data_IF_530706589326
#
_entry.id   IF_530706589326
#
_cell.length_a   1.000
_cell.length_b   1.000
_cell.length_c   1.000
_cell.angle_alpha   90.00
_cell.angle_beta   90.00
_cell.angle_gamma   90.00
#
_symmetry.space_group_name_H-M   'P 1'
#
loop_
_entity.id
_entity.type
_entity.pdbx_description
1 polymer ?
#
# COMPACT_ATOMS: atom_id res chain seq x y z
N UNK A 1 15.74 16.28 15.09
CA UNK A 1 14.87 16.17 14.49
C UNK A 1 14.38 14.33 15.43
N UNK A 2 13.62 14.22 15.89
CA UNK A 2 12.63 13.33 16.17
C UNK A 2 11.43 12.89 15.93
N UNK A 3 11.36 11.84 15.24
CA UNK A 3 10.58 11.95 14.39
C UNK A 3 9.86 10.16 14.93
N UNK A 4 8.37 10.83 15.16
CA UNK A 4 6.97 9.58 15.66
C UNK A 4 6.54 9.32 14.25
N UNK A 5 6.48 8.15 14.20
CA UNK A 5 5.35 7.85 13.00
C UNK A 5 4.35 6.92 14.01
N UNK A 6 2.75 6.99 13.59
CA UNK A 6 1.79 6.88 14.65
C UNK A 6 0.83 5.79 13.68
N UNK A 7 0.61 4.61 13.88
CA UNK A 7 0.22 3.20 12.99
C UNK A 7 -1.20 2.49 13.80
N UNK A 8 -2.01 2.13 13.78
CA UNK A 8 -2.58 1.21 14.40
C UNK A 8 -1.86 0.10 14.57
N UNK A 9 -1.50 -1.06 13.94
CA UNK A 9 -1.17 -2.20 13.82
C UNK A 9 -0.21 -2.35 12.66
N UNK A 10 0.88 -2.74 12.62
CA UNK A 10 1.83 -3.37 11.64
C UNK A 10 1.32 -4.32 10.55
N UNK A 11 0.39 -4.71 10.82
CA UNK A 11 -0.34 -6.23 10.10
C UNK A 11 0.31 -5.66 8.21
N UNK A 12 -0.22 -6.58 7.50
CA UNK A 12 -0.43 -6.85 6.05
C UNK A 12 -1.54 -5.70 5.77
N UNK A 13 -0.70 -4.78 5.01
CA UNK A 13 -1.91 -3.75 3.72
C UNK A 13 -0.85 -2.83 3.56
N UNK A 14 -1.01 -2.04 2.54
CA UNK A 14 -0.36 -0.63 1.91
C UNK A 14 0.17 -0.06 2.48
N UNK A 15 -0.28 0.51 3.71
CA UNK A 15 -0.25 2.05 4.76
C UNK A 15 1.07 1.64 5.47
N UNK A 16 0.57 0.12 6.19
CA UNK A 16 1.51 -0.31 6.95
C UNK A 16 3.28 -0.54 6.49
N UNK A 17 3.25 -0.80 4.99
CA UNK A 17 4.39 -0.82 4.17
C UNK A 17 4.93 0.09 4.34
N UNK A 18 4.10 1.27 4.10
CA UNK A 18 4.57 3.01 3.10
C UNK A 18 5.18 3.38 4.78
N UNK A 19 4.54 3.30 6.03
CA UNK A 19 5.29 3.55 7.40
C UNK A 19 6.63 2.91 7.47
N UNK A 20 6.67 1.64 7.35
CA UNK A 20 7.95 0.64 7.25
C UNK A 20 8.83 1.56 6.61
N UNK A 21 8.39 1.54 5.02
CA UNK A 21 9.25 2.03 4.30
C UNK A 21 9.97 3.66 5.02
N UNK A 22 8.93 4.46 5.02
CA UNK A 22 9.21 5.93 5.77
C UNK A 22 9.89 6.02 6.46
N UNK A 23 9.69 5.12 7.60
CA UNK A 23 10.82 4.76 8.95
C UNK A 23 12.28 4.42 8.48
N UNK A 24 12.04 3.61 8.11
CA UNK A 24 13.55 3.44 7.36
C UNK A 24 14.12 4.17 6.57
N UNK A 25 13.83 4.67 5.48
CA UNK A 25 14.60 5.44 4.90
C UNK A 25 14.82 6.67 5.62
N UNK A 26 13.99 7.06 6.28
CA UNK A 26 14.44 8.20 7.21
C UNK A 26 15.60 7.70 8.29
N UNK A 27 15.42 6.84 8.87
CA UNK A 27 16.84 5.94 10.12
C UNK A 27 17.94 5.85 9.08
N UNK A 28 17.54 5.34 8.16
CA UNK A 28 19.07 5.12 7.38
C UNK A 28 19.83 6.33 6.59
N UNK A 29 18.94 7.77 6.79
CA UNK A 29 19.61 8.82 6.79
C UNK A 29 19.84 9.71 7.90
N UNK A 30 19.99 8.72 9.23
CA UNK A 30 20.65 8.91 10.40
C UNK A 30 19.87 10.10 11.19
N UNK A 31 18.32 9.91 10.79
CA UNK A 31 17.42 10.34 12.19
C UNK A 31 16.90 9.39 13.26
N UNK A 32 16.86 10.18 14.11
CA UNK A 32 16.25 9.37 15.48
C UNK A 32 14.53 9.20 15.00
N UNK A 33 14.20 7.86 14.74
CA UNK A 33 13.15 7.70 13.98
C UNK A 33 12.44 6.59 15.34
N UNK A 34 10.93 6.60 15.31
CA UNK A 34 10.32 5.61 16.17
C UNK A 34 8.78 5.19 15.54
N UNK A 35 8.66 4.13 15.63
CA UNK A 35 7.39 3.91 15.41
C UNK A 35 6.54 3.58 16.55
N UNK A 36 5.16 3.86 16.58
CA UNK A 36 4.43 3.97 17.81
C UNK A 36 3.21 2.88 17.17
N UNK A 37 3.41 1.69 17.35
CA UNK A 37 1.67 0.79 17.05
C UNK A 37 0.31 1.42 18.27
N UNK A 38 -0.68 1.33 18.13
CA UNK A 38 -1.69 1.87 19.27
C UNK A 38 -2.38 0.68 20.01
N UNK A 39 -2.19 -0.32 18.73
CA UNK A 39 -2.95 -1.68 19.62
C UNK A 39 -2.25 -2.60 19.78
N UNK A 40 -1.81 -3.25 19.38
CA UNK A 40 -0.66 -4.45 19.36
C UNK A 40 0.58 -4.51 18.65
N UNK A 41 1.85 -5.18 18.91
CA UNK A 41 2.78 -5.17 17.93
C UNK A 41 1.91 -6.30 16.59
N UNK A 42 2.53 -5.95 15.67
CA UNK A 42 2.56 -6.03 14.70
C UNK A 42 3.41 -7.08 13.35
N UNK A 43 3.12 -7.91 12.85
CA UNK A 43 4.04 -9.00 12.35
C UNK A 43 5.30 -8.66 11.17
N UNK A 44 4.54 -7.49 10.87
CA UNK A 44 5.51 -6.56 9.92
C UNK A 44 6.69 -5.88 10.28
N UNK A 45 6.78 -5.42 11.67
CA UNK A 45 7.50 -4.75 12.65
C UNK A 45 8.86 -5.74 12.29
N UNK A 46 9.06 -6.54 12.13
CA UNK A 46 10.37 -7.24 12.01
C UNK A 46 11.07 -6.70 10.48
N UNK A 47 10.08 -6.14 9.58
CA UNK A 47 10.99 -5.41 8.13
C UNK A 47 11.86 -3.87 8.87
N UNK A 48 11.21 -3.30 9.93
CA UNK A 48 11.93 -2.35 10.54
C UNK A 48 13.06 -2.36 10.51
N UNK A 49 13.97 -1.04 10.56
CA UNK A 49 15.59 -1.58 10.11
C UNK A 49 15.88 -1.52 11.84
N UNK A 50 16.92 -2.42 12.31
CA UNK A 50 17.48 -2.40 14.01
C UNK A 50 17.37 -0.75 14.64
N UNK A 51 17.65 0.11 14.08
CA UNK A 51 18.19 1.64 14.39
C UNK A 51 16.48 2.49 14.28
N UNK A 52 15.88 1.80 14.04
CA UNK A 52 14.47 1.88 14.41
C UNK A 52 13.41 1.59 15.28
N UNK A 53 13.87 2.64 16.96
CA UNK A 53 12.94 1.93 17.86
C UNK A 53 11.46 2.04 17.47
N UNK A 54 10.72 1.11 18.83
CA UNK A 54 9.22 0.75 18.17
C UNK A 54 8.61 1.00 19.76
N UNK A 55 7.58 1.17 19.83
CA UNK A 55 6.47 1.64 21.37
C UNK A 55 4.97 0.65 20.59
N UNK A 56 4.76 0.09 21.67
CA UNK A 56 3.65 -0.48 21.51
C UNK A 56 2.76 -0.29 22.85
N UNK A 57 1.50 0.51 22.42
CA UNK A 57 0.72 1.24 23.84
C UNK A 57 -0.27 0.58 24.28
N UNK A 58 -0.81 -0.58 23.57
CA UNK A 58 -1.44 -1.51 23.66
C UNK A 58 -3.18 -1.19 24.12
N UNK A 59 -3.29 -0.34 23.34
CA UNK A 59 -4.46 0.25 23.65
C UNK A 59 -5.44 -1.20 23.44
N UNK A 60 -6.05 -1.03 24.73
CA UNK A 60 -7.73 -1.99 24.79
C UNK A 60 -8.62 -0.87 23.99
N UNK A 61 -9.26 -0.34 24.47
CA UNK A 61 -10.50 0.84 24.30
C UNK A 61 -10.02 2.30 23.92
N UNK A 62 -10.87 2.72 22.81
CA UNK A 62 -10.89 4.29 22.47
C UNK A 62 -10.87 5.35 23.34
N UNK A 63 -11.57 5.04 24.37
CA UNK A 63 -12.10 5.72 25.47
C UNK A 63 -11.50 5.37 27.02
N UNK A 64 -10.08 4.79 26.57
CA UNK A 64 -9.15 4.85 27.95
C UNK A 64 -8.32 6.16 28.30
N UNK A 65 -8.97 6.95 29.28
CA UNK A 65 -7.94 8.30 29.82
C UNK A 65 -6.67 8.03 29.94
N UNK A 66 -6.24 6.89 30.34
CA UNK A 66 -4.73 6.81 31.20
C UNK A 66 -3.98 6.31 29.63
N UNK A 67 -4.85 5.51 28.75
CA UNK A 67 -3.79 5.60 27.35
C UNK A 67 -3.78 7.03 26.45
N UNK A 68 -4.97 8.22 26.62
CA UNK A 68 -4.63 9.15 25.90
C UNK A 68 -3.52 9.73 26.50
N UNK A 69 -3.46 9.78 27.91
CA UNK A 69 -2.60 10.63 28.69
C UNK A 69 -0.98 10.20 28.23
N UNK A 70 -0.78 9.24 28.59
CA UNK A 70 0.31 7.98 28.16
C UNK A 70 1.27 8.31 26.68
N UNK A 71 -0.34 8.52 25.90
CA UNK A 71 -0.25 8.87 24.37
C UNK A 71 0.39 10.44 24.70
N UNK A 72 -0.16 11.18 25.22
CA UNK A 72 0.31 12.61 25.02
C UNK A 72 1.72 12.67 25.49
N UNK A 73 1.88 12.09 26.73
CA UNK A 73 3.23 11.95 27.39
C UNK A 73 4.49 11.54 26.36
N UNK A 74 4.53 10.56 25.42
CA UNK A 74 4.95 10.01 24.08
C UNK A 74 4.90 11.23 23.18
N UNK A 75 3.93 11.45 22.65
CA UNK A 75 3.78 12.83 21.66
C UNK A 75 4.56 13.93 22.02
N UNK A 76 4.97 14.77 23.12
CA UNK A 76 5.94 15.29 23.37
C UNK A 76 7.46 15.17 23.95
N UNK A 77 7.92 14.24 23.48
CA UNK A 77 9.01 13.49 23.19
C UNK A 77 9.43 13.76 21.50
N UNK A 78 8.80 14.07 20.57
CA UNK A 78 9.05 14.21 19.11
C UNK A 78 9.02 15.34 18.86
N UNK A 79 9.86 15.68 17.86
CA UNK A 79 9.47 17.18 16.80
C UNK A 79 8.12 16.67 15.83
N UNK A 80 8.01 15.52 15.51
CA UNK A 80 7.29 15.58 13.89
C UNK A 80 6.28 14.24 14.83
N UNK A 81 5.08 14.43 14.22
CA UNK A 81 4.01 13.47 14.47
C UNK A 81 3.84 13.26 13.23
N UNK A 82 3.77 12.12 12.94
CA UNK A 82 3.26 11.49 11.57
C UNK A 82 2.26 10.41 11.55
N UNK A 83 1.21 10.45 11.57
CA UNK A 83 0.11 9.57 11.35
C UNK A 83 -0.42 9.30 10.25
N UNK A 84 -0.34 7.32 10.19
CA UNK A 84 -1.05 6.73 9.31
C UNK A 84 -2.33 6.49 9.56
N UNK A 85 -3.00 6.59 8.22
CA UNK A 85 -4.53 6.69 7.99
C UNK A 85 -5.31 7.67 9.10
N UNK A 86 -6.63 7.84 8.66
CA UNK A 86 -7.91 8.32 9.30
C UNK A 86 -8.14 8.29 10.74
N UNK A 87 -8.54 7.00 11.24
CA UNK A 87 -8.83 6.49 12.18
C UNK A 87 -8.07 6.77 13.42
N UNK A 88 -6.54 6.69 12.78
CA UNK A 88 -5.55 6.56 13.94
C UNK A 88 -5.44 7.52 14.71
N UNK A 89 -4.99 8.61 13.41
CA UNK A 89 -5.64 10.37 13.35
C UNK A 89 -6.65 10.95 14.26
N UNK A 90 -7.85 10.52 13.97
CA UNK A 90 -8.49 10.98 15.47
C UNK A 90 -8.14 10.49 16.53
N UNK A 91 -7.23 9.51 16.85
CA UNK A 91 -7.08 8.59 18.24
C UNK A 91 -5.98 10.03 18.74
N UNK A 92 -4.88 10.03 17.82
CA UNK A 92 -3.95 10.93 17.73
C UNK A 92 -4.08 12.16 18.48
N UNK A 93 -5.44 12.79 17.47
CA UNK A 93 -5.63 14.22 17.78
C UNK A 93 -6.12 14.01 18.99
N UNK A 94 -7.36 13.41 19.64
CA UNK A 94 -7.63 13.81 21.05
C UNK A 94 -6.95 13.89 22.11
N UNK A 95 -5.25 12.84 21.52
CA UNK A 95 -4.14 12.63 22.88
C UNK A 95 -3.55 14.08 22.96
N UNK A 96 -3.27 14.54 21.61
CA UNK A 96 -2.30 15.79 20.85
C UNK A 96 -3.19 17.06 21.89
N UNK A 97 -4.33 17.06 22.58
CA UNK A 97 -5.14 18.34 22.95
C UNK A 97 -3.91 18.76 24.10
N UNK A 98 -3.50 18.14 24.85
CA UNK A 98 -1.88 18.74 25.52
C UNK A 98 -0.88 18.61 25.39
N UNK A 99 -0.39 17.80 24.07
CA UNK A 99 0.95 18.33 23.98
C UNK A 99 0.75 19.29 22.87
N UNK A 100 -0.33 19.78 21.74
CA UNK A 100 -0.41 20.96 21.14
C UNK A 100 0.90 20.76 19.66
N UNK A 101 0.97 19.54 19.43
CA UNK A 101 1.91 19.55 18.46
C UNK A 101 1.12 19.31 17.09
N UNK A 102 2.00 19.89 16.00
CA UNK A 102 1.24 19.80 14.70
C UNK A 102 1.50 18.61 14.03
N UNK A 103 0.08 17.99 14.15
CA UNK A 103 0.07 16.49 13.65
C UNK A 103 0.28 16.61 12.14
N UNK A 104 0.52 15.61 11.55
CA UNK A 104 0.38 15.46 10.18
C UNK A 104 -0.15 13.91 9.53
N UNK A 105 -1.24 13.92 8.82
CA UNK A 105 -2.20 13.05 8.76
C UNK A 105 -1.66 12.99 7.20
N UNK A 106 -1.12 11.17 7.15
CA UNK A 106 -0.81 10.50 5.63
C UNK A 106 -1.97 9.77 5.22
N UNK A 107 -2.80 10.03 4.34
CA UNK A 107 -3.77 9.57 4.38
C UNK A 107 -3.79 8.68 2.95
N UNK A 108 -4.23 7.55 3.45
CA UNK A 108 -4.14 6.28 2.15
C UNK A 108 -5.30 6.23 1.96
N UNK A 109 -6.56 6.32 2.38
CA UNK A 109 -7.65 6.26 2.41
C UNK A 109 -8.09 6.71 0.53
N UNK A 110 -9.02 6.06 -0.26
CA UNK A 110 -9.71 6.20 -1.59
C UNK A 110 -11.13 6.56 -1.86
N UNK A 111 -11.52 6.18 -1.04
CA UNK A 111 -13.13 6.26 -1.22
C UNK A 111 -13.63 7.77 -0.52
N UNK A 112 -12.95 9.02 -1.31
CA UNK A 112 -13.69 10.47 -0.78
C UNK A 112 -14.77 10.65 -0.87
N UNK A 113 -15.83 10.02 -1.82
CA UNK A 113 -17.17 10.03 -2.22
C UNK A 113 -18.34 8.80 -1.09
N UNK A 114 -17.40 8.55 -0.70
CA UNK A 114 -18.20 7.49 0.76
C UNK A 114 -17.76 7.75 1.85
N UNK A 115 -17.90 8.45 2.31
CA UNK A 115 -16.93 8.84 3.90
C UNK A 115 -17.81 8.91 4.20
N UNK A 116 -17.86 8.39 5.61
CA UNK A 116 -18.91 7.91 6.67
C UNK A 116 -18.92 9.28 7.84
N UNK A 117 -17.96 10.52 7.99
CA UNK A 117 -17.58 11.68 8.49
C UNK A 117 -17.82 12.96 7.63
N UNK A 118 -18.35 13.54 8.08
CA UNK A 118 -18.98 14.61 7.22
C UNK A 118 -16.94 15.59 7.11
N UNK A 119 -17.48 16.19 6.18
CA UNK A 119 -15.98 17.31 5.75
C UNK A 119 -15.98 18.45 6.64
N UNK A 120 -17.71 18.91 7.41
CA UNK A 120 -17.19 19.50 8.76
C UNK A 120 -16.29 19.61 9.69
N UNK A 121 -16.42 18.46 10.25
CA UNK A 121 -15.60 17.55 11.62
C UNK A 121 -14.35 17.10 10.43
N UNK A 122 -14.00 16.77 9.50
CA UNK A 122 -12.52 16.57 9.08
C UNK A 122 -11.68 18.10 9.26
N UNK A 123 -12.34 19.24 8.82
CA UNK A 123 -12.28 20.60 8.97
C UNK A 123 -11.82 21.12 9.93
N UNK A 124 -12.77 20.72 11.54
CA UNK A 124 -12.41 20.55 12.93
C UNK A 124 -10.70 19.99 12.88
N UNK A 125 -10.84 18.69 12.38
CA UNK A 125 -9.47 17.99 12.83
C UNK A 125 -8.07 17.98 12.17
N UNK A 126 -8.54 18.81 10.92
CA UNK A 126 -7.09 19.13 10.41
C UNK A 126 -7.00 20.61 10.30
N UNK A 127 -7.90 21.43 10.41
CA UNK A 127 -7.21 23.03 10.47
C UNK A 127 -6.41 23.38 11.44
N UNK A 128 -5.32 23.94 10.87
CA UNK A 128 -4.19 23.77 12.07
C UNK A 128 -2.80 22.73 11.75
N UNK A 129 -3.57 22.08 11.34
CA UNK A 129 -2.53 20.40 10.88
C UNK A 129 -1.93 20.29 9.33
N UNK A 130 -1.43 19.38 9.01
CA UNK A 130 -1.00 19.09 7.87
C UNK A 130 -1.90 17.74 6.98
N UNK A 131 -1.99 18.04 6.24
CA UNK A 131 -2.71 17.07 5.35
C UNK A 131 -1.79 16.34 4.06
N UNK A 132 -1.17 15.26 4.05
CA UNK A 132 -0.71 14.72 2.45
C UNK A 132 -1.55 13.71 2.31
N UNK A 133 -1.77 13.33 1.08
CA UNK A 133 -2.47 12.79 0.00
C UNK A 133 -1.68 11.71 -1.14
N UNK A 134 -2.04 10.79 -0.90
CA UNK A 134 -1.13 10.11 -1.76
C UNK A 134 -1.38 9.92 -3.21
N UNK A 135 -2.40 10.82 -3.92
CA UNK A 135 -2.85 11.59 -5.09
C UNK A 135 -3.84 12.15 -5.27
N UNK A 136 -3.83 12.77 -6.67
CA UNK A 136 -4.75 14.20 -6.89
C UNK A 136 -6.23 14.62 -6.16
N UNK A 137 -6.56 13.15 -6.37
CA UNK A 137 -8.24 13.04 -5.31
C UNK A 137 -8.04 13.51 -4.18
N UNK A 138 -7.01 13.07 -3.33
CA UNK A 138 -7.18 13.21 -1.93
C UNK A 138 -7.07 14.79 -1.78
N UNK A 139 -5.78 14.95 -2.35
CA UNK A 139 -5.60 16.57 -2.53
C UNK A 139 -6.63 17.20 -2.63
N UNK A 140 -6.98 17.21 -3.84
CA UNK A 140 -8.44 17.75 -4.08
C UNK A 140 -9.57 17.75 -3.36
N UNK A 141 -9.85 16.35 -2.41
CA UNK A 141 -10.46 16.23 -1.54
C UNK A 141 -10.69 17.46 -0.36
N UNK A 142 -9.03 17.36 0.43
CA UNK A 142 -8.63 18.03 1.42
C UNK A 142 -8.73 19.64 0.87
N UNK A 143 -8.69 19.93 -0.32
CA UNK A 143 -8.74 21.85 -0.41
C UNK A 143 -9.96 22.11 -1.08
N UNK A 144 -10.72 21.25 -1.86
CA UNK A 144 -11.88 21.41 -2.23
C UNK A 144 -13.26 21.31 -1.46
N UNK A 145 -12.89 20.15 -1.17
CA UNK A 145 -14.07 19.54 -0.37
C UNK A 145 -14.12 19.97 1.36
N UNK A 146 -13.16 19.97 1.91
CA UNK A 146 -12.81 20.18 3.36
C UNK A 146 -12.91 21.51 3.54
N UNK A 147 -12.21 22.14 2.80
CA UNK A 147 -11.43 23.41 3.00
C UNK A 147 -10.18 23.81 3.57
N UNK A 148 -9.11 23.05 3.66
CA UNK A 148 -7.46 23.18 3.66
C UNK A 148 -7.26 23.98 3.11
N UNK A 149 -5.84 25.09 3.96
CA UNK A 149 -5.23 25.91 3.38
C UNK A 149 -4.16 25.17 2.59
N UNK A 150 -4.25 25.51 0.86
CA UNK A 150 -3.30 25.20 0.17
C UNK A 150 -1.63 24.80 0.53
N UNK A 151 -1.14 25.61 1.21
CA UNK A 151 0.24 25.63 2.22
C UNK A 151 -0.04 24.52 3.28
N UNK A 152 -0.94 23.37 3.55
CA UNK A 152 -1.04 22.72 4.43
C UNK A 152 -1.30 21.25 3.87
N UNK A 153 -1.66 21.00 2.51
CA UNK A 153 -1.65 20.48 1.63
C UNK A 153 -0.84 20.27 0.97
N UNK A 154 -0.47 18.53 1.03
CA UNK A 154 0.96 18.00 0.18
C UNK A 154 0.13 16.54 -0.51
N UNK A 155 1.01 16.49 -1.56
CA UNK A 155 0.79 14.94 -2.46
C UNK A 155 1.95 14.40 -2.15
N UNK A 156 2.06 13.21 -1.84
CA UNK A 156 3.44 12.58 -1.29
C UNK A 156 3.35 11.01 -2.17
N UNK A 157 3.69 10.87 -3.63
CA UNK A 157 3.18 9.36 -4.01
C UNK A 157 4.05 8.39 -3.04
N UNK A 158 3.64 7.28 -3.20
CA UNK A 158 4.09 5.87 -2.15
C UNK A 158 5.41 5.64 -3.50
N UNK A 159 6.63 5.09 -2.37
CA UNK A 159 7.95 4.65 -3.19
C UNK A 159 7.60 3.26 -2.26
N UNK A 160 8.69 2.15 -2.70
CA UNK A 160 8.97 0.54 -1.44
C UNK A 160 10.21 0.40 -1.47
N UNK A 161 11.10 0.06 -0.36
CA UNK A 161 11.88 -0.46 -0.61
C UNK A 161 12.14 -1.43 -1.17
N UNK A 162 13.30 -1.62 -2.44
CA UNK A 162 13.46 -2.40 -3.62
C UNK A 162 14.11 -3.69 -2.42
N UNK A 163 14.11 -4.84 -2.46
CA UNK A 163 14.73 -6.38 -1.92
C UNK A 163 15.59 -6.85 -2.80
N UNK A 164 16.68 -7.32 -2.26
CA UNK A 164 17.55 -7.97 -3.59
C UNK A 164 16.68 -9.29 -3.58
N UNK A 165 17.05 -9.51 -5.16
CA UNK A 165 16.57 -10.49 -5.78
C UNK A 165 17.13 -11.91 -5.53
N UNK A 166 16.45 -12.44 -4.96
CA UNK A 166 16.56 -14.30 -4.49
C UNK A 166 16.66 -14.92 -5.73
N UNK A 167 15.51 -15.23 -6.63
CA UNK A 167 15.69 -16.10 -7.60
C UNK A 167 15.75 -15.66 -9.11
N UNK A 168 16.56 -16.21 -9.77
CA UNK A 168 16.89 -15.63 -10.90
C UNK A 168 16.29 -16.64 -12.24
N UNK A 169 16.05 -17.67 -11.60
CA UNK A 169 15.08 -18.59 -12.37
C UNK A 169 13.67 -18.62 -11.99
N UNK A 170 12.96 -18.69 -13.08
CA UNK A 170 11.34 -18.32 -13.42
C UNK A 170 10.69 -19.51 -13.30
N UNK A 171 9.80 -19.69 -13.05
CA UNK A 171 8.90 -20.68 -13.14
C UNK A 171 7.54 -20.20 -13.99
N UNK A 172 7.00 -20.84 -14.96
CA UNK A 172 5.65 -20.53 -15.95
C UNK A 172 4.50 -20.16 -15.01
N UNK A 173 4.34 -20.20 -13.99
CA UNK A 173 3.30 -19.66 -13.05
C UNK A 173 3.33 -18.58 -13.12
N UNK A 174 1.65 -18.37 -12.76
CA UNK A 174 1.11 -16.45 -12.50
C UNK A 174 0.99 -16.22 -11.21
N UNK A 175 1.28 -14.94 -10.40
CA UNK A 175 0.70 -14.72 -9.55
C UNK A 175 -0.10 -13.41 -9.15
N UNK A 176 -1.30 -13.65 -8.28
CA UNK A 176 -2.37 -12.63 -8.18
C UNK A 176 -1.58 -12.14 -6.71
N UNK A 177 -1.09 -10.88 -6.11
CA UNK A 177 -0.85 -10.61 -4.92
C UNK A 177 -2.03 -9.51 -4.40
N UNK A 178 -2.85 -9.83 -4.02
CA UNK A 178 -4.09 -9.10 -3.33
C UNK A 178 -4.34 -9.47 -2.08
N UNK A 179 -5.05 -8.96 -1.12
CA UNK A 179 -5.76 -9.34 0.04
C UNK A 179 -7.20 -9.66 -0.02
N UNK A 180 -7.94 -10.84 0.36
CA UNK A 180 -9.20 -11.35 -0.87
C UNK A 180 -10.44 -10.49 -0.19
N UNK A 181 -10.66 -9.83 -0.38
CA UNK A 181 -12.54 -9.03 -0.25
C UNK A 181 -12.94 -8.37 -1.39
N UNK A 182 -14.15 -8.33 -1.48
CA UNK A 182 -14.65 -8.35 -2.70
C UNK A 182 -14.42 -6.77 -3.41
N UNK A 183 -13.97 -5.65 -3.12
CA UNK A 183 -13.47 -4.91 -4.02
C UNK A 183 -12.21 -5.30 -4.36
N UNK A 184 -11.34 -6.28 -4.14
CA UNK A 184 -9.93 -6.71 -4.81
C UNK A 184 -10.63 -7.33 -6.24
N UNK A 185 -11.54 -8.01 -6.71
CA UNK A 185 -12.32 -8.44 -7.99
C UNK A 185 -11.36 -9.42 -8.17
N UNK A 186 -11.45 -10.40 -6.89
CA UNK A 186 -10.67 -11.65 -7.15
C UNK A 186 -11.46 -12.71 -8.00
N UNK A 187 -12.58 -12.68 -8.12
CA UNK A 187 -13.64 -13.32 -8.50
C UNK A 187 -13.40 -13.54 -10.18
N UNK A 188 -12.90 -12.55 -10.83
CA UNK A 188 -12.42 -12.12 -11.93
C UNK A 188 -11.48 -13.32 -12.56
N UNK A 189 -10.78 -13.77 -11.47
CA UNK A 189 -9.48 -14.96 -11.56
C UNK A 189 -10.20 -16.45 -12.38
N UNK A 190 -11.49 -16.23 -12.25
CA UNK A 190 -12.24 -18.15 -12.48
C UNK A 190 -12.17 -17.89 -13.94
N UNK A 191 -12.80 -16.98 -14.97
CA UNK A 191 -12.98 -16.86 -15.62
C UNK A 191 -12.00 -16.65 -16.94
N UNK A 192 -11.15 -16.00 -16.11
CA UNK A 192 -9.87 -15.97 -16.31
C UNK A 192 -8.69 -17.37 -16.52
N UNK A 193 -8.97 -17.77 -15.39
CA UNK A 193 -8.24 -19.39 -15.30
C UNK A 193 -8.55 -19.91 -16.35
N UNK A 194 -9.91 -20.60 -16.56
CA UNK A 194 -10.45 -21.61 -17.62
C UNK A 194 -10.08 -20.93 -18.66
N UNK A 195 -9.46 -19.70 -19.01
CA UNK A 195 -9.29 -19.10 -20.52
C UNK A 195 -7.98 -19.66 -20.90
N UNK A 196 -6.68 -19.64 -19.34
CA UNK A 196 -5.63 -19.50 -19.80
C UNK A 196 -5.36 -20.87 -19.37
N UNK A 197 -6.39 -22.09 -18.70
CA UNK A 197 -5.68 -23.05 -18.36
C UNK A 197 -6.09 -24.25 -19.63
N UNK A 198 -7.11 -23.81 -20.83
CA UNK A 198 -7.41 -24.22 -21.92
C UNK A 198 -6.24 -24.00 -23.16
N UNK A 199 -5.68 -23.06 -22.89
CA UNK A 199 -4.49 -22.73 -24.05
C UNK A 199 -2.95 -23.79 -23.23
N UNK A 200 -3.33 -23.12 -22.10
CA UNK A 200 -1.64 -23.97 -21.30
C UNK A 200 -2.03 -24.86 -19.99
N UNK A 201 -2.26 -26.08 -20.32
CA UNK A 201 -2.31 -27.10 -19.17
C UNK A 201 -1.24 -27.53 -18.09
N UNK A 202 -0.38 -26.71 -18.10
CA UNK A 202 0.57 -26.80 -17.01
C UNK A 202 0.99 -25.26 -16.25
N UNK A 203 0.36 -24.49 -16.22
CA UNK A 203 0.40 -23.12 -15.40
C UNK A 203 -0.70 -23.33 -14.29
N UNK A 204 0.34 -23.00 -13.38
CA UNK A 204 -0.58 -22.34 -12.09
C UNK A 204 -0.98 -21.05 -11.77
N UNK A 205 -1.76 -20.83 -11.01
CA UNK A 205 -2.12 -19.41 -10.34
C UNK A 205 -1.71 -19.36 -8.71
N UNK A 206 -0.67 -18.53 -8.64
CA UNK A 206 -1.07 -18.42 -6.69
C UNK A 206 -1.52 -17.14 -6.57
N UNK A 207 -2.31 -17.08 -5.73
CA UNK A 207 -3.41 -16.10 -5.06
C UNK A 207 -2.45 -15.84 -3.61
N UNK A 208 -1.82 -14.69 -3.55
CA UNK A 208 -0.64 -14.38 -2.01
C UNK A 208 -1.40 -12.81 -1.33
N UNK A 209 -1.91 -13.65 -0.12
CA UNK A 209 -2.19 -12.07 0.51
C UNK A 209 -3.52 -12.66 1.43
N UNK A 210 -4.15 -11.60 2.30
CA UNK A 210 -5.13 -12.19 3.70
C UNK A 210 -6.32 -12.59 3.52
N UNK A 211 -7.22 -13.36 4.07
CA UNK A 211 -8.32 -13.31 3.89
C UNK A 211 -8.85 -12.25 4.83
N UNK A 212 -9.66 -11.37 4.05
CA UNK A 212 -10.10 -10.12 4.67
C UNK A 212 -11.67 -10.20 4.55
N UNK A 213 -12.21 -11.00 4.08
CA UNK A 213 -13.59 -11.61 3.36
C UNK A 213 -13.95 -13.00 3.44
N UNK A 214 -14.12 -13.55 4.95
CA UNK A 214 -14.55 -15.09 4.36
C UNK A 214 -15.68 -15.69 3.58
N UNK A 215 -16.41 -15.04 3.52
CA UNK A 215 -17.46 -15.30 2.79
C UNK A 215 -17.22 -15.40 1.24
N UNK A 216 -16.65 -14.43 1.07
CA UNK A 216 -15.87 -14.02 -0.47
C UNK A 216 -15.14 -15.28 -0.94
N UNK A 217 -14.55 -15.21 0.22
CA UNK A 217 -13.15 -16.86 -0.26
C UNK A 217 -14.02 -17.83 -0.20
N UNK A 218 -14.50 -17.87 0.62
CA UNK A 218 -15.86 -19.28 0.46
C UNK A 218 -16.56 -19.75 -0.93
N UNK A 219 -17.27 -18.65 -1.11
CA UNK A 219 -18.04 -18.30 -2.77
C UNK A 219 -16.60 -18.54 -3.71
N UNK A 220 -15.33 -18.06 -4.02
CA UNK A 220 -14.69 -18.60 -4.55
C UNK A 220 -13.95 -19.85 -4.96
N UNK A 221 -13.91 -20.28 -3.78
CA UNK A 221 -13.35 -21.71 -3.22
C UNK A 221 -14.29 -22.82 -3.90
N UNK A 222 -15.38 -22.63 -3.71
CA UNK A 222 -16.37 -23.26 -4.25
C UNK A 222 -17.02 -23.29 -5.24
N UNK A 223 -16.41 -22.28 -6.04
CA UNK A 223 -16.57 -22.14 -7.72
C UNK A 223 -15.60 -22.49 -8.61
N UNK A 224 -14.50 -22.48 -7.82
CA UNK A 224 -13.09 -23.29 -8.35
C UNK A 224 -12.96 -24.74 -8.20
N UNK A 225 -13.85 -25.34 -7.13
CA UNK A 225 -13.95 -26.57 -7.00
C UNK A 225 -14.78 -27.03 -7.81
N UNK A 226 -15.79 -26.41 -8.37
CA UNK A 226 -16.82 -26.80 -8.65
C UNK A 226 -16.71 -27.30 -10.43
N UNK A 227 -15.60 -26.13 -10.66
CA UNK A 227 -14.68 -26.18 -12.19
C UNK A 227 -13.85 -26.79 -11.96
N UNK A 228 -13.49 -27.77 -11.31
CA UNK A 228 -11.77 -28.87 -11.04
C UNK A 228 -10.79 -28.13 -11.37
N UNK A 229 -10.87 -26.25 -10.81
CA UNK A 229 -9.81 -25.53 -10.61
C UNK A 229 -8.60 -25.33 -9.57
N UNK A 230 -9.19 -25.83 -8.64
CA UNK A 230 -8.66 -25.39 -7.26
C UNK A 230 -7.48 -26.53 -7.06
N UNK A 231 -6.96 -27.34 -8.38
CA UNK A 231 -5.71 -28.18 -7.38
C UNK A 231 -4.44 -26.98 -8.57
N UNK A 232 -5.15 -26.12 -9.80
CA UNK A 232 -3.96 -24.98 -10.34
C UNK A 232 -4.37 -23.34 -9.72
N UNK A 233 -5.29 -23.31 -9.18
CA UNK A 233 -4.92 -22.00 -8.11
C UNK A 233 -5.14 -22.04 -6.92
N UNK A 234 -3.85 -21.49 -5.68
CA UNK A 234 -3.24 -21.93 -4.88
C UNK A 234 -3.56 -20.86 -3.94
N UNK A 235 -4.40 -20.30 -2.74
CA UNK A 235 -3.86 -19.27 -1.90
C UNK A 235 -3.02 -19.73 -0.80
N UNK A 236 -2.04 -18.82 -0.96
CA UNK A 236 -0.45 -18.31 -0.56
C UNK A 236 -0.76 -17.27 0.73
N UNK A 237 -1.46 -17.60 2.42
CA UNK A 237 -2.25 -16.43 2.93
C UNK A 237 -0.98 -15.88 4.18
N UNK A 238 -0.45 -16.72 4.20
CA UNK A 238 1.25 -15.91 5.52
C UNK A 238 2.06 -16.01 4.44
N UNK A 239 2.17 -15.39 3.50
CA UNK A 239 3.31 -14.13 2.88
C UNK A 239 3.49 -13.17 3.01
N UNK A 240 4.39 -12.75 3.94
CA UNK A 240 5.06 -10.95 3.80
C UNK A 240 5.69 -10.64 2.90
N UNK A 241 6.83 -11.42 2.84
CA UNK A 241 7.81 -10.89 2.18
C UNK A 241 7.63 -11.27 0.33
N UNK A 242 6.78 -10.54 0.01
CA UNK A 242 6.11 -10.89 -1.34
C UNK A 242 7.55 -10.10 -2.43
N UNK A 243 8.31 -9.61 -2.34
CA UNK A 243 9.47 -8.65 -3.14
C UNK A 243 10.13 -10.09 -3.34
N UNK A 244 10.63 -10.96 -2.33
CA UNK A 244 11.57 -12.02 -2.37
C UNK A 244 10.86 -13.37 -2.50
N UNK A 245 9.82 -13.75 -3.14
CA UNK A 245 9.47 -14.66 -4.15
C UNK A 245 8.25 -14.45 -5.11
N UNK A 246 8.41 -13.37 -5.63
CA UNK A 246 7.45 -12.38 -6.86
C UNK A 246 8.31 -12.57 -7.75
N UNK A 247 9.52 -12.33 -7.88
CA UNK A 247 10.61 -12.88 -8.84
C UNK A 247 10.84 -13.97 -9.36
N UNK A 248 10.40 -15.00 -8.80
CA UNK A 248 10.18 -16.12 -9.55
C UNK A 248 9.06 -16.87 -10.61
N UNK A 249 8.24 -15.94 -10.82
CA UNK A 249 6.99 -15.97 -11.39
C UNK A 249 6.90 -15.31 -12.70
N UNK A 250 6.25 -16.27 -13.89
CA UNK A 250 6.07 -15.66 -15.28
C UNK A 250 5.67 -14.18 -15.41
N UNK A 251 4.95 -13.96 -14.90
CA UNK A 251 4.09 -12.97 -14.89
C UNK A 251 3.17 -12.49 -13.76
N UNK A 252 2.95 -11.38 -12.92
CA UNK A 252 1.85 -10.57 -12.02
C UNK A 252 0.87 -10.34 -12.70
N UNK A 253 0.06 -10.41 -11.70
CA UNK A 253 -1.91 -9.96 -12.02
C UNK A 253 -2.11 -9.18 -10.91
N UNK A 254 -3.11 -8.20 -11.28
CA UNK A 254 -3.68 -7.39 -10.35
C UNK A 254 -4.71 -6.69 -11.11
N UNK A 255 -6.26 -7.06 -10.29
CA UNK A 255 -7.61 -6.89 -10.79
C UNK A 255 -8.72 -6.06 -10.45
N UNK A 256 -7.87 -5.13 -9.29
CA UNK A 256 -8.53 -4.03 -8.72
C UNK A 256 -9.15 -2.78 -9.16
N UNK A 257 -10.39 -2.77 -9.55
CA UNK A 257 -10.55 -1.87 -9.64
C UNK A 257 -10.60 -0.09 -9.38
N UNK A 258 -10.26 -0.10 -7.99
CA UNK A 258 -10.07 1.36 -7.71
C UNK A 258 -9.60 1.13 -6.37
N UNK A 259 -7.55 1.63 -6.87
CA UNK A 259 -6.71 2.27 -5.69
C UNK A 259 -6.13 3.61 -5.34
N UNK A 260 -5.16 3.68 -4.69
CA UNK A 260 -4.93 5.16 -4.52
C UNK A 260 -3.55 4.98 -5.45
N UNK A 261 -2.55 3.86 -5.62
CA UNK A 261 -1.54 3.06 -5.83
C UNK A 261 -0.98 2.07 -5.47
N UNK A 262 -1.26 0.99 -6.55
CA UNK A 262 -1.07 -0.42 -6.17
C UNK A 262 0.43 -0.61 -5.89
N UNK A 263 1.15 -0.85 -4.81
CA UNK A 263 2.50 -1.06 -4.29
C UNK A 263 2.91 -2.24 -5.27
N UNK A 264 1.85 -3.03 -5.55
CA UNK A 264 2.48 -3.98 -6.01
C UNK A 264 2.84 -3.89 -7.44
N UNK A 265 2.48 -3.37 -8.32
CA UNK A 265 3.05 -2.86 -9.30
C UNK A 265 4.58 -2.47 -9.23
N UNK A 266 4.83 -1.76 -8.17
CA UNK A 266 6.60 -1.33 -8.03
C UNK A 266 7.35 -2.71 -7.67
N UNK A 267 6.31 -3.15 -7.26
CA UNK A 267 6.86 -4.99 -6.35
C UNK A 267 7.52 -5.60 -7.58
N UNK A 268 6.40 -5.76 -8.32
CA UNK A 268 6.36 -6.74 -9.84
C UNK A 268 7.68 -6.21 -10.73
N UNK A 269 7.74 -4.64 -10.67
CA UNK A 269 8.27 -4.13 -11.35
C UNK A 269 10.16 -3.98 -10.81
N UNK A 270 10.36 -3.38 -9.81
CA UNK A 270 11.49 -4.17 -8.86
C UNK A 270 12.25 -5.26 -9.09
N UNK A 271 11.50 -6.50 -9.10
CA UNK A 271 11.59 -7.98 -9.07
C UNK A 271 11.47 -8.06 -10.63
N UNK A 272 11.86 -7.38 -11.98
CA UNK A 272 11.76 -7.91 -13.20
C UNK A 272 10.54 -8.31 -13.53
N UNK A 273 9.28 -8.70 -12.93
CA UNK A 273 8.34 -9.29 -13.78
C UNK A 273 7.37 -8.35 -14.06
N UNK A 274 6.97 -8.91 -15.59
CA UNK A 274 5.84 -8.27 -16.19
C UNK A 274 4.77 -8.46 -15.49
N UNK A 275 3.43 -7.78 -15.85
CA UNK A 275 2.33 -7.65 -15.10
C UNK A 275 1.38 -7.17 -15.90
N UNK A 276 -0.30 -7.76 -15.92
CA UNK A 276 -1.24 -7.54 -16.39
C UNK A 276 -2.30 -6.80 -15.46
N UNK A 277 -2.29 -5.50 -15.48
CA UNK A 277 -3.23 -5.19 -14.19
C UNK A 277 -4.65 -4.02 -14.74
N UNK A 278 -5.47 -3.91 -14.16
CA UNK A 278 -6.57 -3.24 -14.22
C UNK A 278 -5.78 -1.66 -13.67
N UNK A 279 -6.35 -1.04 -14.84
CA UNK A 279 -5.65 0.42 -14.98
C UNK A 279 -6.54 1.44 -13.48
N UNK A 280 -5.75 1.34 -12.47
CA UNK A 280 -6.32 2.23 -11.57
C UNK A 280 -5.04 3.34 -10.23
N UNK A 281 -5.51 4.02 -9.60
CA UNK A 281 -4.52 4.57 -9.01
C UNK A 281 -3.06 5.45 -9.87
N UNK A 282 -2.39 6.31 -9.15
CA UNK A 282 -1.64 6.63 -9.09
C UNK A 282 0.13 6.30 -9.67
N UNK A 283 -0.05 5.36 -9.37
CA UNK A 283 1.34 4.58 -9.98
C UNK A 283 0.84 3.76 -11.31
N UNK A 284 0.02 3.49 -11.21
CA UNK A 284 -0.52 3.06 -12.75
C UNK A 284 -0.57 4.11 -13.89
N UNK A 285 -1.01 5.23 -13.50
CA UNK A 285 -0.64 5.97 -14.35
C UNK A 285 0.75 6.74 -14.86
N UNK A 286 1.36 6.39 -14.07
CA UNK A 286 2.89 6.87 -14.00
C UNK A 286 3.42 5.72 -15.09
N UNK A 287 2.97 4.38 -14.83
CA UNK A 287 3.66 3.09 -15.43
C UNK A 287 3.09 2.95 -16.64
N UNK A 288 1.57 3.45 -17.05
CA UNK A 288 1.39 3.26 -18.01
C UNK A 288 1.15 4.39 -19.22
N UNK A 289 2.25 5.62 -18.90
CA UNK A 289 3.09 6.42 -19.74
C UNK A 289 3.97 5.82 -20.74
N UNK A 290 4.68 5.04 -19.86
CA UNK A 290 6.21 3.82 -20.67
C UNK A 290 5.32 2.41 -21.16
N UNK A 291 4.83 2.15 -20.30
CA UNK A 291 4.33 0.61 -20.88
C UNK A 291 2.50 0.28 -20.50
N UNK A 292 1.56 0.97 -21.55
CA UNK A 292 0.37 1.08 -21.79
C UNK A 292 -0.03 -0.07 -21.87
N UNK A 293 0.91 -1.32 -22.60
CA UNK A 293 -0.07 -2.85 -22.98
C UNK A 293 0.20 -3.41 -21.80
N UNK A 294 0.75 -2.91 -20.52
CA UNK A 294 0.75 -3.66 -19.16
C UNK A 294 -1.06 -3.70 -18.35
N UNK A 295 -1.77 -2.78 -19.25
CA UNK A 295 -2.86 -2.33 -18.38
C UNK A 295 -3.88 -2.45 -19.54
N UNK A 296 -5.21 -2.62 -18.58
CA UNK A 296 -6.36 -3.06 -19.23
C UNK A 296 -7.69 -2.70 -18.79
N UNK A 297 -8.66 -2.00 -19.06
CA UNK A 297 -9.59 -1.15 -18.83
C UNK A 297 -11.07 -2.01 -18.86
N UNK A 298 -10.88 -3.17 -18.96
CA UNK A 298 -12.09 -4.17 -18.72
C UNK A 298 -11.95 -5.40 -17.83
N UNK A 299 -12.70 -6.55 -17.87
CA UNK A 299 -12.43 -7.50 -17.69
C UNK A 299 -13.28 -8.73 -18.53
N UNK A 300 -12.22 -8.59 -20.04
CA UNK A 300 -12.62 -9.91 -20.57
C UNK A 300 -11.38 -11.11 -20.49
N UNK A 301 -11.80 -11.78 -20.15
CA UNK A 301 -10.78 -12.63 -20.09
C UNK A 301 -10.08 -13.42 -20.93
N UNK A 302 -10.63 -13.41 -22.53
CA UNK A 302 -10.14 -13.66 -23.25
C UNK A 302 -9.51 -12.95 -23.72
N UNK A 303 -9.27 -11.29 -23.74
CA UNK A 303 -8.39 -10.50 -23.95
C UNK A 303 -7.56 -10.17 -22.82
N UNK A 304 -7.87 -10.34 -21.66
CA UNK A 304 -6.40 -10.11 -20.84
C UNK A 304 -5.47 -11.95 -21.14
N UNK A 305 -6.10 -12.83 -21.34
CA UNK A 305 -5.34 -14.16 -21.94
C UNK A 305 -4.37 -13.52 -22.79
N UNK A 306 -4.90 -13.45 -24.23
CA UNK A 306 -4.20 -12.54 -24.98
C UNK A 306 -3.20 -11.82 -24.16
N UNK A 307 -3.50 -11.01 -23.67
CA UNK A 307 -2.25 -9.83 -23.29
C UNK A 307 -0.99 -10.93 -22.46
N UNK A 308 -1.87 -11.18 -21.35
CA UNK A 308 -0.69 -12.35 -20.53
C UNK A 308 -0.02 -13.17 -21.58
N UNK A 309 -0.07 -14.30 -22.31
CA UNK A 309 0.69 -14.59 -23.09
C UNK A 309 1.30 -13.81 -24.31
N UNK A 310 1.37 -12.73 -24.64
CA UNK A 310 1.80 -12.10 -25.43
C UNK A 310 3.32 -11.23 -24.96
N UNK A 311 2.60 -10.73 -23.54
CA UNK A 311 3.94 -10.83 -22.18
C UNK A 311 4.79 -11.90 -21.96
N UNK A 312 4.51 -12.52 -21.72
CA UNK A 312 4.86 -13.82 -21.39
C UNK A 312 5.88 -14.35 -22.24
N UNK A 313 5.86 -14.21 -24.09
CA UNK A 313 5.96 -14.63 -24.87
C UNK A 313 7.47 -13.33 -25.64
N UNK A 314 6.62 -12.15 -25.95
CA UNK A 314 7.66 -10.82 -26.26
C UNK A 314 8.36 -10.32 -24.83
N UNK A 315 9.07 -11.21 -24.28
CA UNK A 315 9.78 -10.90 -22.89
C UNK A 315 10.88 -10.23 -23.62
N UNK A 316 11.68 -10.66 -24.39
CA UNK A 316 12.81 -10.08 -24.79
C UNK A 316 12.54 -8.56 -25.57
N UNK A 317 11.62 -8.29 -25.71
CA UNK A 317 11.40 -6.66 -26.14
C UNK A 317 11.34 -5.66 -25.03
N UNK A 318 11.33 -5.79 -23.76
CA UNK A 318 11.43 -5.00 -22.64
C UNK A 318 12.88 -4.57 -22.35
N UNK A 319 13.15 -3.21 -22.84
CA UNK A 319 14.49 -2.61 -22.26
C UNK A 319 13.89 -2.72 -20.54
N UNK A 320 14.43 -3.60 -19.59
CA UNK A 320 14.86 -3.53 -18.27
C UNK A 320 13.29 -2.82 -17.34
N UNK A 321 12.74 -3.21 -16.82
CA UNK A 321 11.44 -2.90 -16.39
C UNK A 321 11.83 -2.41 -15.03
N UNK A 322 13.18 -2.79 -14.90
CA UNK A 322 13.88 -2.18 -13.24
C UNK A 322 14.40 -0.73 -13.93
N UNK A 323 14.97 -0.22 -15.46
CA UNK A 323 14.33 1.32 -15.43
C UNK A 323 13.46 2.33 -15.45
N UNK A 324 12.51 1.25 -15.64
CA UNK A 324 10.76 1.85 -15.55
C UNK A 324 10.34 1.75 -14.14
N UNK A 325 11.14 1.32 -13.32
CA UNK A 325 11.30 1.10 -11.38
C UNK A 325 11.56 1.88 -11.05
N UNK A 326 13.01 2.25 -11.73
CA UNK A 326 13.90 3.16 -11.12
C UNK A 326 13.65 4.62 -11.47
N UNK A 327 13.00 4.74 -12.48
CA UNK A 327 12.00 6.25 -13.05
C UNK A 327 11.12 6.50 -11.94
N UNK A 328 10.09 5.61 -11.73
CA UNK A 328 9.19 6.22 -10.43
C UNK A 328 9.48 5.88 -9.04
N UNK A 329 9.96 4.65 -9.18
CA UNK A 329 10.32 4.76 -7.40
C UNK A 329 11.30 5.59 -6.65
N UNK A 330 11.51 7.25 -7.00
CA UNK A 330 12.63 7.55 -6.40
C UNK A 330 12.92 8.11 -5.23
N UNK A 331 12.94 7.54 -4.37
CA UNK A 331 13.24 7.27 -3.03
C UNK A 331 14.17 8.59 -1.94
N UNK A 332 15.09 9.18 -3.08
CA UNK A 332 15.69 10.23 -2.72
C UNK A 332 14.23 11.87 -2.63
N UNK A 333 13.59 11.74 -3.98
CA UNK A 333 12.86 12.74 -3.89
C UNK A 333 11.85 12.45 -2.53
N UNK A 334 11.16 11.07 -2.23
CA UNK A 334 10.17 10.68 -1.41
C UNK A 334 10.60 11.39 -0.46
N UNK A 335 12.15 10.87 0.03
CA UNK A 335 12.93 11.60 1.16
C UNK A 335 12.89 13.26 1.50
N UNK A 336 13.46 13.59 0.13
CA UNK A 336 13.45 15.31 0.20
C UNK A 336 12.25 15.92 0.64
N UNK A 337 10.63 15.65 -0.37
CA UNK A 337 9.66 15.88 -0.23
C UNK A 337 8.91 15.84 1.32
N UNK A 338 9.45 14.57 1.83
CA UNK A 338 9.13 14.15 3.23
C UNK A 338 9.82 15.42 3.97
N UNK A 339 11.03 15.39 4.21
CA UNK A 339 11.83 16.26 5.16
C UNK A 339 11.56 17.54 4.60
N UNK A 340 10.74 18.61 3.87
CA UNK A 340 10.33 19.68 3.34
C UNK A 340 9.43 20.05 4.17
N UNK A 341 8.42 18.66 4.27
CA UNK A 341 6.47 18.56 5.24
C UNK A 341 7.40 18.79 6.85
N UNK A 342 8.59 17.79 6.96
CA UNK A 342 8.27 17.77 8.13
C UNK A 342 9.13 19.31 8.97
N UNK A 343 9.87 19.64 8.37
CA UNK A 343 10.71 20.91 8.58
C UNK A 343 9.15 21.76 8.50
N UNK A 344 8.36 21.60 8.00
CA UNK A 344 7.19 22.62 8.08
C UNK A 344 6.44 22.59 9.01
N UNK A 345 6.59 21.12 9.58
CA UNK A 345 5.29 20.94 10.24
C UNK A 345 6.00 21.05 12.16
N UNK A 346 7.33 21.27 12.13
CA UNK A 346 8.19 22.04 13.30
C UNK A 346 7.84 23.71 13.36
N UNK A 347 7.62 24.15 12.22
CA UNK A 347 7.31 25.68 12.01
C UNK A 347 6.19 26.23 12.59
N UNK A 348 5.31 25.20 12.28
CA UNK A 348 3.52 25.69 12.62
C UNK A 348 3.68 25.67 13.77
#
# INVERSE_FOLDING_TARGET
>A
MKILHVIDTLSLGGAERICITTANLFSSKGYDVTVLELLKVGPLGKFLKPQVKTICLHRKSKFNIKTIYDLSEILDRYDVIHVHMRHVYRYVYLANFLSKRTLILHDHFNKFSQQQISNLIYYKLLSGHIYVGVNEAGVNWAIQNIGLQVDRVFKVINVIDKVERRNDIRNKNFVLVSNIKREKNIDFLIPLAKEIFEQDGGVQIDVIGKVMDEQYFEEISNQLTNLKLQDRVRFLKDVDAVQEIVGGYAIGLHFSKKESGPLVLLEYLAQNVPFVSYRTGEISDQIFKTLPMFFMNDFDAKAWRHRIFDLVTGRILYSSLEGVFEAINDTDNYFSQWLKIYKKSISL
#
